data_IF_390249025221
#
_entry.id   IF_390249025221
#
_cell.length_a   1.000
_cell.length_b   1.000
_cell.length_c   1.000
_cell.angle_alpha   90.00
_cell.angle_beta   90.00
_cell.angle_gamma   90.00
#
_symmetry.space_group_name_H-M   'P 1'
#
loop_
_entity.id
_entity.type
_entity.pdbx_description
1 polymer ?
#
# COMPACT_ATOMS: atom_id res chain seq x y z
N UNK A 1 -7.91 -0.20 -17.20
CA UNK A 1 -7.85 -0.92 -16.44
C UNK A 1 -7.19 -0.13 -14.86
N UNK A 2 -6.27 0.28 -15.22
CA UNK A 2 -4.87 0.91 -14.08
C UNK A 2 -6.08 2.22 -13.15
N UNK A 3 -6.40 3.40 -13.99
CA UNK A 3 -7.61 4.20 -13.05
C UNK A 3 -8.30 3.25 -12.56
N UNK A 4 -8.88 2.41 -12.58
CA UNK A 4 -10.12 1.96 -11.85
C UNK A 4 -9.37 0.60 -10.77
N UNK A 5 -8.60 -0.02 -11.14
CA UNK A 5 -7.63 -1.11 -10.15
C UNK A 5 -7.18 0.00 -9.08
N UNK A 6 -6.59 1.08 -9.31
CA UNK A 6 -6.01 2.34 -8.45
C UNK A 6 -6.84 2.76 -7.71
N UNK A 7 -8.00 3.27 -8.57
CA UNK A 7 -9.28 3.90 -7.65
C UNK A 7 -9.87 3.17 -6.53
N UNK A 8 -10.67 1.86 -7.06
CA UNK A 8 -10.91 0.63 -6.08
C UNK A 8 -9.85 0.05 -4.73
N UNK A 9 -8.35 0.20 -5.41
CA UNK A 9 -7.45 -0.33 -4.10
C UNK A 9 -7.71 0.59 -2.83
N UNK A 10 -7.53 1.90 -3.51
CA UNK A 10 -7.44 3.35 -2.39
C UNK A 10 -8.47 3.46 -1.41
N UNK A 11 -10.31 3.01 -2.16
CA UNK A 11 -11.33 2.87 -1.67
C UNK A 11 -10.97 2.12 -0.52
N UNK A 12 -10.78 0.92 -0.83
CA UNK A 12 -10.22 -0.59 0.09
C UNK A 12 -9.64 0.20 0.97
N UNK A 13 -8.67 0.43 0.91
CA UNK A 13 -7.57 1.15 2.00
C UNK A 13 -8.39 2.49 2.58
N UNK A 14 -9.34 3.13 1.84
CA UNK A 14 -9.28 4.37 2.78
C UNK A 14 -10.41 4.07 3.36
N UNK A 15 -11.13 2.84 4.06
CA UNK A 15 -12.57 2.38 4.61
C UNK A 15 -12.28 3.23 6.65
N UNK A 16 -13.40 3.41 6.30
CA UNK A 16 -13.69 4.31 7.75
C UNK A 16 -13.31 3.41 9.11
N UNK A 17 -13.27 2.34 8.99
CA UNK A 17 -13.03 0.76 10.08
C UNK A 17 -12.16 0.85 10.11
N UNK A 18 -10.63 1.18 9.22
CA UNK A 18 -9.60 1.66 9.41
C UNK A 18 -8.95 2.52 9.68
N UNK A 19 -9.38 3.82 10.42
CA UNK A 19 -9.28 5.10 11.65
C UNK A 19 -7.85 5.67 10.86
N UNK A 20 -7.21 5.51 9.75
CA UNK A 20 -6.52 6.49 9.26
C UNK A 20 -6.72 8.26 9.58
N UNK A 21 -5.49 8.51 9.62
CA UNK A 21 -5.50 10.01 9.92
C UNK A 21 -4.83 11.08 9.13
N UNK A 22 -4.15 10.51 8.08
CA UNK A 22 -3.81 11.42 7.31
C UNK A 22 -4.61 11.53 5.78
N UNK A 23 -6.04 10.86 5.38
CA UNK A 23 -6.31 10.84 4.60
C UNK A 23 -6.07 10.20 3.63
N UNK A 24 -6.80 10.39 2.15
CA UNK A 24 -6.30 9.68 0.87
C UNK A 24 -6.02 10.73 -0.18
N UNK A 25 -5.37 9.98 -1.17
CA UNK A 25 -4.43 11.23 -1.98
C UNK A 25 -4.83 10.10 -3.69
N UNK A 26 -6.25 10.49 -3.63
CA UNK A 26 -6.83 9.56 -4.75
C UNK A 26 -6.09 10.61 -6.30
N UNK A 27 -6.25 12.06 -6.58
CA UNK A 27 -5.66 12.29 -8.04
C UNK A 27 -3.91 12.01 -7.53
N UNK A 28 -3.37 12.45 -6.89
CA UNK A 28 -1.81 12.35 -6.89
C UNK A 28 -1.65 11.18 -6.99
N UNK A 29 -2.08 9.88 -6.71
CA UNK A 29 -1.43 8.41 -6.90
C UNK A 29 -2.05 8.15 -7.81
N UNK A 30 -3.07 8.68 -8.95
CA UNK A 30 -3.23 8.67 -10.39
C UNK A 30 -1.85 9.19 -10.81
N UNK A 31 -1.96 10.21 -10.62
CA UNK A 31 -0.34 11.48 -11.78
C UNK A 31 0.64 10.70 -11.42
N UNK A 32 0.64 10.11 -10.44
CA UNK A 32 2.46 8.94 -10.28
C UNK A 32 2.44 7.62 -10.71
N UNK A 33 1.29 7.08 -10.71
CA UNK A 33 1.22 5.97 -11.24
C UNK A 33 1.36 5.75 -13.16
N UNK A 34 0.56 6.86 -13.32
CA UNK A 34 0.43 7.00 -15.16
C UNK A 34 1.86 7.76 -15.32
N UNK A 35 2.79 8.96 -15.10
CA UNK A 35 3.70 9.46 -14.96
C UNK A 35 4.81 8.08 -14.87
N UNK A 36 4.88 7.66 -13.81
CA UNK A 36 5.69 5.96 -13.84
C UNK A 36 5.85 5.19 -14.54
N UNK A 37 4.58 5.10 -15.18
CA UNK A 37 4.33 4.03 -16.17
C UNK A 37 4.63 4.85 -17.53
N UNK A 38 4.50 5.87 -17.82
CA UNK A 38 4.99 6.56 -19.12
C UNK A 38 6.66 6.48 -18.82
N UNK A 39 7.25 6.85 -17.92
CA UNK A 39 8.88 6.77 -18.03
C UNK A 39 9.54 5.14 -18.56
N UNK A 40 8.58 4.27 -17.36
CA UNK A 40 8.85 2.79 -17.76
C UNK A 40 8.50 2.19 -19.10
N UNK A 41 7.50 2.89 -20.00
CA UNK A 41 7.24 2.75 -21.48
C UNK A 41 8.40 2.65 -22.45
N UNK A 42 8.86 3.98 -22.11
CA UNK A 42 9.95 4.91 -22.89
C UNK A 42 11.24 3.52 -22.48
N UNK A 43 11.61 2.99 -21.35
CA UNK A 43 12.58 1.86 -21.52
C UNK A 43 12.40 0.91 -21.65
N UNK A 44 11.07 0.41 -22.19
CA UNK A 44 10.68 -0.96 -22.49
C UNK A 44 10.10 -1.57 -21.16
N UNK A 45 9.88 -0.87 -20.07
CA UNK A 45 9.80 -1.99 -18.96
C UNK A 45 8.18 -2.09 -18.68
N UNK A 46 7.65 -2.96 -18.54
CA UNK A 46 6.53 -3.07 -17.74
C UNK A 46 5.63 -2.12 -17.19
N UNK A 47 4.14 -1.92 -17.70
CA UNK A 47 3.51 -0.72 -16.37
C UNK A 47 2.90 -1.65 -15.27
N UNK A 48 2.95 -0.78 -14.40
CA UNK A 48 2.57 -1.30 -12.54
C UNK A 48 0.94 -0.75 -12.48
N UNK A 49 -0.03 -1.65 -11.96
CA UNK A 49 -1.14 -0.90 -11.12
C UNK A 49 -1.01 -1.46 -9.88
N UNK A 50 -1.78 -0.62 -9.20
CA UNK A 50 -2.06 -0.54 -7.67
C UNK A 50 -2.40 -2.31 -7.63
N UNK A 51 -2.09 -2.69 -6.33
CA UNK A 51 -1.78 -4.09 -6.33
C UNK A 51 -2.60 -4.27 -4.98
N UNK A 52 -4.21 -4.49 -4.88
CA UNK A 52 -5.07 -4.42 -3.91
C UNK A 52 -4.79 -5.53 -3.07
N UNK A 53 -4.67 -6.76 -2.90
CA UNK A 53 -3.84 -7.65 -1.93
C UNK A 53 -2.83 -6.85 -1.37
N UNK A 54 -1.45 -7.00 -2.30
CA UNK A 54 -0.48 -6.61 -1.45
C UNK A 54 -0.58 -5.29 -0.69
N UNK A 55 -1.33 -4.10 -1.15
CA UNK A 55 -1.31 -3.25 -0.26
C UNK A 55 -2.37 -2.96 1.03
N UNK A 56 -3.64 -3.79 0.79
CA UNK A 56 -4.16 -4.71 2.27
C UNK A 56 -3.30 -5.57 2.85
N UNK A 57 -2.58 -6.27 2.61
CA UNK A 57 -1.88 -7.13 3.72
C UNK A 57 -0.64 -6.13 4.44
N UNK A 58 -0.30 -5.33 3.26
CA UNK A 58 0.64 -4.06 3.94
C UNK A 58 0.23 -3.08 4.80
N UNK A 59 -1.07 -2.80 5.01
CA UNK A 59 -1.80 -1.63 5.80
C UNK A 59 -1.78 -3.02 6.98
N UNK A 60 -2.33 -4.07 6.94
CA UNK A 60 -2.74 -4.66 8.12
C UNK A 60 -1.52 -4.97 8.87
N UNK A 61 -0.08 -4.98 8.03
CA UNK A 61 1.24 -5.75 9.33
C UNK A 61 1.27 -4.05 9.92
N UNK A 62 1.13 -3.10 9.66
CA UNK A 62 0.90 -1.57 10.13
C UNK A 62 -0.47 -1.16 11.04
N UNK A 63 -1.52 -2.20 11.17
CA UNK A 63 -2.41 -1.55 12.07
C UNK A 63 -1.96 -2.39 13.63
N UNK A 64 -2.37 -1.90 14.54
CA UNK A 64 -2.79 -1.98 15.47
C UNK A 64 -3.94 -2.11 16.35
N UNK A 65 -3.76 -3.66 17.10
CA UNK A 65 -5.27 -3.96 17.80
C UNK A 65 -5.37 -3.86 18.90
N UNK A 66 -6.64 -2.85 19.32
CA UNK A 66 -6.60 -2.66 20.59
C UNK A 66 -5.57 -3.69 21.94
N UNK A 67 -5.91 -4.31 22.96
CA UNK A 67 -5.41 -4.44 23.57
C UNK A 67 -6.21 -5.09 25.17
N UNK A 68 -7.82 -3.81 25.28
CA UNK A 68 -8.04 -3.69 26.10
C UNK A 68 -9.60 -4.61 25.79
N UNK A 69 -9.93 -5.70 26.01
CA UNK A 69 -10.69 -6.43 25.70
C UNK A 69 -10.99 -7.41 26.46
N UNK A 70 -12.96 -7.16 27.01
CA UNK A 70 -13.02 -7.96 27.91
C UNK A 70 -13.21 -9.40 27.27
N UNK A 71 -12.76 -10.49 28.19
CA UNK A 71 -12.79 -11.94 27.44
C UNK A 71 -14.57 -12.09 26.79
N UNK A 72 -14.44 -12.18 25.55
CA UNK A 72 -15.34 -11.95 24.71
C UNK A 72 -15.92 -11.36 23.42
N UNK A 73 -14.77 -10.24 23.43
CA UNK A 73 -14.65 -8.64 22.78
C UNK A 73 -14.31 -8.65 21.53
N UNK A 74 -14.33 -8.49 20.35
CA UNK A 74 -13.62 -8.83 19.59
C UNK A 74 -12.50 -7.69 19.06
N UNK A 75 -11.83 -7.72 19.18
CA UNK A 75 -10.19 -6.66 18.85
C UNK A 75 -10.58 -5.86 17.75
N UNK A 76 -10.67 -4.70 18.51
CA UNK A 76 -11.19 -3.18 17.37
C UNK A 76 -9.75 -2.93 16.89
N UNK A 77 -9.72 -2.28 15.85
CA UNK A 77 -8.92 -1.63 15.50
C UNK A 77 -8.72 -0.27 15.74
N UNK A 78 -7.35 -0.30 16.38
CA UNK A 78 -7.26 1.16 17.56
C UNK A 78 -6.45 2.39 16.54
N UNK A 79 -5.73 1.72 16.04
CA UNK A 79 -4.69 2.98 15.18
C UNK A 79 -3.69 1.96 14.02
N UNK A 80 -3.96 2.92 12.91
CA UNK A 80 -2.31 2.40 11.72
C UNK A 80 -2.19 3.03 11.56
N UNK A 81 -0.43 2.59 11.74
CA UNK A 81 0.82 3.24 11.49
C UNK A 81 1.34 3.62 10.09
N UNK A 82 0.22 4.98 9.76
CA UNK A 82 0.85 5.34 8.54
C UNK A 82 2.59 6.34 8.23
N UNK A 83 3.28 5.60 7.69
CA UNK A 83 4.24 5.87 7.15
C UNK A 83 4.84 5.75 6.06
N UNK A 84 6.13 6.48 5.23
CA UNK A 84 6.47 6.04 4.04
C UNK A 84 7.60 5.16 4.36
N UNK A 85 8.45 5.13 5.08
CA UNK A 85 10.02 3.98 5.13
C UNK A 85 9.93 2.28 4.91
N UNK A 86 8.24 2.19 4.96
CA UNK A 86 8.40 -0.02 5.06
C UNK A 86 8.08 0.17 3.68
N UNK A 87 7.17 1.24 2.94
CA UNK A 87 7.22 0.96 1.53
C UNK A 87 8.68 0.97 0.53
N UNK A 88 9.05 2.33 1.18
CA UNK A 88 10.57 2.71 0.50
C UNK A 88 11.45 1.35 0.73
N UNK A 89 11.35 0.87 1.96
CA UNK A 89 12.73 0.15 2.43
C UNK A 89 11.88 -2.05 1.50
N UNK A 90 10.49 -2.21 1.65
CA UNK A 90 10.20 -3.30 0.25
C UNK A 90 10.48 -2.96 -0.85
N UNK A 91 10.00 -1.63 -1.35
CA UNK A 91 10.77 -1.63 -3.01
C UNK A 91 12.35 -1.50 -3.18
N UNK A 92 13.31 -1.33 -2.05
CA UNK A 92 15.03 -1.63 -2.24
C UNK A 92 14.98 -2.99 -2.03
N UNK A 93 14.36 -3.65 -0.95
CA UNK A 93 14.64 -4.65 -0.87
C UNK A 93 14.34 -5.75 -1.68
N UNK A 94 13.44 -5.51 -2.51
CA UNK A 94 12.96 -6.19 -4.33
C UNK A 94 14.17 -5.96 -5.32
N UNK A 95 14.61 -4.47 -5.31
CA UNK A 95 15.89 -4.40 -5.91
C UNK A 95 17.05 -5.31 -5.81
N UNK A 96 17.26 -4.93 -4.95
CA UNK A 96 18.46 -5.73 -4.19
C UNK A 96 18.60 -7.53 -4.40
N UNK A 97 17.08 -7.88 -4.06
CA UNK A 97 17.32 -9.22 -4.39
C UNK A 97 18.05 -9.84 -5.90
N UNK A 98 17.65 -8.60 -6.56
CA UNK A 98 18.98 -9.07 -8.21
C UNK A 98 20.29 -9.67 -7.53
N UNK A 99 21.00 -8.69 -6.89
CA UNK A 99 22.75 -9.15 -6.76
C UNK A 99 22.23 -10.18 -5.38
N UNK A 100 21.32 -10.56 -4.60
CA UNK A 100 21.29 -11.29 -3.93
C UNK A 100 21.07 -12.43 -4.21
N UNK A 101 20.42 -13.05 -5.26
CA UNK A 101 20.17 -14.55 -5.86
C UNK A 101 21.09 -14.77 -6.76
N UNK A 102 22.24 -14.23 -7.03
CA UNK A 102 23.33 -14.64 -7.68
C UNK A 102 24.80 -14.60 -6.71
N UNK A 103 24.71 -14.80 -5.67
CA UNK A 103 25.67 -15.36 -4.37
C UNK A 103 25.57 -16.62 -3.88
#
# INVERSE_FOLDING_TARGET
>A
LIFMETQITTLIISKKERMLQKGSGFHLDLLLIVAMGGICALFGLPWLAAATVRSVTHANALTVMSKAVAPGDKPKIQEVKEQRVTGLLVALLVGLSMVIGDL
#
